data_IF_324895315148
#
_entry.id   IF_324895315148
#
_cell.length_a   1.000
_cell.length_b   1.000
_cell.length_c   1.000
_cell.angle_alpha   90.00
_cell.angle_beta   90.00
_cell.angle_gamma   90.00
#
_symmetry.space_group_name_H-M   'P 1'
#
loop_
_entity.id
_entity.type
_entity.pdbx_description
1 polymer ?
#
# COMPACT_ATOMS: atom_id res chain seq x y z
N UNK A 1 53.80 62.49 9.12
CA UNK A 1 52.58 61.90 8.84
C UNK A 1 52.49 60.50 9.38
N UNK A 2 51.77 59.95 10.27
CA UNK A 2 52.09 58.34 10.59
C UNK A 2 51.57 57.97 9.58
N UNK A 3 51.69 56.55 8.45
CA UNK A 3 51.41 56.03 8.10
C UNK A 3 50.02 54.63 7.89
N UNK A 4 48.97 55.06 7.81
CA UNK A 4 47.82 54.15 8.05
C UNK A 4 47.73 52.83 7.56
N UNK A 5 48.82 51.93 7.70
CA UNK A 5 49.23 50.64 7.02
C UNK A 5 48.83 49.86 8.27
N UNK A 6 47.69 50.11 9.02
CA UNK A 6 46.88 49.07 10.39
C UNK A 6 45.76 47.97 8.71
N UNK A 7 46.44 47.05 8.62
CA UNK A 7 46.05 45.70 9.37
C UNK A 7 44.44 45.15 8.40
N UNK A 8 44.96 44.70 6.91
CA UNK A 8 43.95 43.83 6.69
C UNK A 8 44.56 42.48 7.56
N UNK A 9 43.99 41.86 8.08
CA UNK A 9 43.34 40.75 9.23
C UNK A 9 43.33 39.63 8.26
N UNK A 10 44.06 38.59 7.79
CA UNK A 10 43.61 37.60 7.03
C UNK A 10 42.32 37.01 7.94
N UNK A 11 40.93 37.09 8.01
CA UNK A 11 40.34 35.54 8.65
C UNK A 11 40.66 34.69 8.33
N UNK A 12 40.96 34.02 9.12
CA UNK A 12 41.26 32.32 8.41
C UNK A 12 40.21 31.74 8.15
N UNK A 13 39.93 31.52 6.72
CA UNK A 13 38.86 30.72 6.29
C UNK A 13 39.29 29.20 6.65
N UNK A 14 38.57 28.72 7.80
CA UNK A 14 38.84 27.15 8.56
C UNK A 14 38.41 26.73 7.04
N UNK A 15 38.72 26.01 6.26
CA UNK A 15 38.40 24.73 5.45
C UNK A 15 38.23 23.48 6.16
N UNK A 16 37.20 22.78 5.95
CA UNK A 16 36.73 21.36 6.11
C UNK A 16 37.67 20.57 5.57
N UNK A 17 38.89 19.39 6.76
CA UNK A 17 39.52 18.66 6.45
C UNK A 17 38.99 17.39 5.49
N UNK A 18 40.13 17.12 4.53
CA UNK A 18 39.98 15.75 3.85
C UNK A 18 39.26 15.04 5.01
N UNK A 19 39.99 14.44 5.86
CA UNK A 19 39.35 13.52 6.63
C UNK A 19 38.18 13.78 7.03
N UNK A 20 37.70 15.02 7.14
CA UNK A 20 36.37 15.21 7.81
C UNK A 20 35.18 14.75 6.40
N UNK A 21 35.78 15.33 5.41
CA UNK A 21 35.06 15.02 4.17
C UNK A 21 34.66 13.30 4.22
N UNK A 22 36.00 12.62 4.35
CA UNK A 22 36.30 11.06 3.96
C UNK A 22 34.86 10.29 5.28
N UNK A 23 35.20 10.75 6.62
CA UNK A 23 34.74 10.56 7.45
C UNK A 23 32.94 10.72 7.15
N UNK A 24 32.63 12.04 6.80
CA UNK A 24 31.12 11.93 6.14
C UNK A 24 30.81 10.86 5.06
N UNK A 25 31.35 10.86 4.30
CA UNK A 25 31.21 9.64 3.04
C UNK A 25 31.25 8.17 3.97
N UNK A 26 31.73 8.13 4.75
CA UNK A 26 31.82 6.71 5.24
C UNK A 26 30.37 6.74 6.43
N UNK A 27 30.36 7.73 6.98
CA UNK A 27 29.04 8.01 7.82
C UNK A 27 28.22 7.24 7.06
N UNK A 28 27.63 8.66 5.67
CA UNK A 28 26.61 8.26 4.98
C UNK A 28 26.58 7.05 4.19
N UNK A 29 27.98 6.26 3.77
CA UNK A 29 27.59 4.59 3.24
C UNK A 29 27.04 3.92 4.00
N UNK A 30 27.55 3.44 5.27
CA UNK A 30 27.08 3.13 6.38
C UNK A 30 25.26 3.13 6.73
N UNK A 31 25.12 4.24 6.63
CA UNK A 31 23.90 4.57 6.83
C UNK A 31 22.75 4.11 5.48
N UNK A 32 23.04 4.71 4.26
CA UNK A 32 22.97 4.23 2.97
C UNK A 32 22.82 2.61 3.09
N UNK A 33 23.65 1.94 3.48
CA UNK A 33 23.68 -0.03 3.14
C UNK A 33 22.18 -0.40 4.53
N UNK A 34 22.35 0.67 5.38
CA UNK A 34 21.33 -0.37 6.47
C UNK A 34 19.90 0.44 6.53
N UNK A 35 20.16 1.38 5.05
CA UNK A 35 18.39 2.02 4.62
C UNK A 35 17.91 1.34 3.74
N UNK A 36 18.69 1.02 2.74
CA UNK A 36 18.12 0.06 1.69
C UNK A 36 17.61 -1.11 1.32
N UNK A 37 17.29 -2.44 2.56
CA UNK A 37 16.67 -3.49 2.36
C UNK A 37 15.78 -3.42 2.93
N UNK A 38 15.11 -2.36 3.20
CA UNK A 38 13.87 -2.58 3.93
C UNK A 38 12.72 -1.94 2.64
N UNK A 39 12.90 -0.80 1.91
CA UNK A 39 12.93 0.12 0.99
C UNK A 39 11.78 -1.37 0.09
N UNK A 40 12.29 -1.72 -0.23
CA UNK A 40 11.69 -3.10 -1.60
C UNK A 40 10.72 -3.49 -1.01
N UNK A 41 10.49 -3.91 0.04
CA UNK A 41 9.11 -4.92 0.73
C UNK A 41 7.70 -4.16 0.39
N UNK A 42 7.86 -2.84 1.07
CA UNK A 42 7.20 -2.36 1.86
C UNK A 42 5.75 -1.56 1.08
N UNK A 43 6.01 -1.71 -0.71
CA UNK A 43 4.75 -1.50 -1.36
C UNK A 43 4.21 -2.55 -1.55
N UNK A 44 4.53 -3.99 -1.62
CA UNK A 44 4.59 -5.15 -1.42
C UNK A 44 3.28 -5.51 0.44
N UNK A 45 4.07 -5.25 1.22
CA UNK A 45 2.96 -5.48 1.99
C UNK A 45 1.96 -4.27 2.65
N UNK A 46 2.08 -3.55 1.85
CA UNK A 46 0.74 -2.14 1.95
C UNK A 46 0.05 -2.93 0.31
N UNK A 47 0.40 -3.73 -0.43
CA UNK A 47 -0.86 -4.22 -1.84
C UNK A 47 -1.79 -4.94 -0.57
N UNK A 48 -0.80 -6.42 0.25
CA UNK A 48 -1.10 -7.06 0.60
C UNK A 48 -2.09 -6.96 1.93
N UNK A 49 -1.60 -5.64 2.56
CA UNK A 49 -3.03 -5.39 3.63
C UNK A 49 -4.07 -4.70 3.20
N UNK A 50 -4.13 -3.81 2.00
CA UNK A 50 -5.10 -3.46 1.35
C UNK A 50 -6.12 -4.44 0.81
N UNK A 51 -5.50 -5.24 -0.05
CA UNK A 51 -6.03 -6.57 -0.85
C UNK A 51 -7.00 -7.47 0.61
N UNK A 52 -5.78 -7.60 1.70
CA UNK A 52 -6.78 -7.77 2.90
C UNK A 52 -8.03 -6.86 3.65
N UNK A 53 -8.17 -5.95 3.22
CA UNK A 53 -8.93 -5.25 3.66
C UNK A 53 -10.16 -5.18 2.88
N UNK A 54 -9.97 -4.78 1.71
CA UNK A 54 -10.99 -5.29 0.64
C UNK A 54 -11.54 -6.67 0.51
N UNK A 55 -10.94 -7.76 1.52
CA UNK A 55 -11.54 -8.83 1.35
C UNK A 55 -12.56 -8.74 2.99
N UNK A 56 -12.27 -8.43 3.78
CA UNK A 56 -12.94 -7.94 4.75
C UNK A 56 -14.26 -7.17 4.71
N UNK A 57 -14.26 -6.11 3.90
CA UNK A 57 -15.70 -5.34 3.50
C UNK A 57 -16.67 -6.47 2.85
N UNK A 58 -15.50 -7.41 1.60
CA UNK A 58 -16.53 -7.83 0.74
C UNK A 58 -17.09 -8.66 1.93
N UNK A 59 -16.58 -9.72 2.81
CA UNK A 59 -17.30 -10.68 3.94
C UNK A 59 -18.36 -10.00 4.47
N UNK A 60 -18.35 -8.72 4.97
CA UNK A 60 -19.35 -7.83 5.82
C UNK A 60 -20.45 -7.88 4.84
N UNK A 61 -20.67 -7.43 3.50
CA UNK A 61 -20.92 -7.30 2.40
C UNK A 61 -21.93 -8.21 2.38
N UNK A 62 -21.41 -9.53 1.93
CA UNK A 62 -21.70 -10.76 1.68
C UNK A 62 -22.79 -11.15 2.96
N UNK A 63 -22.14 -10.69 4.14
CA UNK A 63 -22.91 -11.31 5.75
C UNK A 63 -24.58 -10.51 5.78
N UNK A 64 -24.30 -9.39 5.38
CA UNK A 64 -25.41 -7.93 4.84
C UNK A 64 -26.67 -8.62 3.81
N UNK A 65 -26.06 -9.26 2.75
CA UNK A 65 -26.61 -9.28 1.88
C UNK A 65 -27.32 -11.10 2.18
N UNK A 66 -26.91 -11.87 2.54
CA UNK A 66 -26.93 -12.91 3.30
C UNK A 66 -28.62 -13.03 4.57
N UNK A 67 -28.16 -11.82 5.13
CA UNK A 67 -29.15 -11.45 6.00
C UNK A 67 -30.45 -10.72 5.56
N UNK A 68 -30.62 -10.11 4.07
CA UNK A 68 -31.62 -9.27 4.08
C UNK A 68 -32.00 -9.96 3.24
N UNK A 69 -31.66 -11.55 2.85
CA UNK A 69 -32.07 -12.96 1.86
C UNK A 69 -33.15 -13.29 2.72
N UNK A 70 -32.63 -13.73 3.63
CA UNK A 70 -33.12 -14.70 5.14
C UNK A 70 -34.57 -13.97 5.10
N UNK A 71 -34.78 -12.73 5.16
CA UNK A 71 -36.17 -11.64 5.61
C UNK A 71 -36.65 -11.80 4.02
N UNK A 72 -36.25 -12.12 2.94
CA UNK A 72 -36.94 -11.88 1.68
C UNK A 72 -36.73 -10.11 1.19
N UNK A 73 -36.34 -9.67 1.52
CA UNK A 73 -36.18 -8.20 1.13
C UNK A 73 -35.13 -7.88 0.02
N UNK A 74 -35.96 -8.28 -0.65
CA UNK A 74 -35.72 -8.10 -2.26
C UNK A 74 -34.95 -9.55 -3.37
N UNK A 75 -34.48 -9.29 -4.25
CA UNK A 75 -34.15 -10.35 -5.51
C UNK A 75 -32.73 -10.63 -4.64
N UNK A 76 -32.48 -12.51 -4.60
CA UNK A 76 -31.76 -13.16 -3.75
C UNK A 76 -31.09 -14.14 -4.75
N UNK A 77 -30.72 -13.43 -5.46
CA UNK A 77 -29.13 -14.36 -6.64
C UNK A 77 -27.96 -14.94 -6.03
N UNK A 78 -27.28 -15.34 -6.49
CA UNK A 78 -25.90 -15.44 -5.90
C UNK A 78 -24.99 -14.47 -6.20
N UNK A 79 -24.25 -14.68 -5.45
CA UNK A 79 -23.23 -12.85 -5.31
C UNK A 79 -22.25 -13.74 -6.35
N UNK A 80 -22.09 -12.60 -7.33
CA UNK A 80 -20.63 -13.16 -7.99
C UNK A 80 -19.73 -12.31 -7.60
N UNK A 81 -18.64 -12.89 -7.48
CA UNK A 81 -17.24 -11.62 -7.05
C UNK A 81 -16.93 -11.59 -7.88
N UNK A 82 -16.53 -10.47 -9.68
CA UNK A 82 -16.50 -10.50 -10.39
C UNK A 82 -16.11 -9.07 -10.65
N UNK A 83 -15.17 -8.47 -11.66
CA UNK A 83 -14.54 -7.45 -12.03
C UNK A 83 -15.19 -6.95 -12.99
N UNK A 84 -16.46 -7.31 -13.81
CA UNK A 84 -17.02 -6.81 -15.17
C UNK A 84 -18.46 -6.99 -15.30
N UNK A 85 -18.88 -5.69 -15.43
CA UNK A 85 -20.01 -5.19 -16.14
C UNK A 85 -21.48 -5.62 -16.43
N UNK A 86 -21.82 -7.12 -15.47
CA UNK A 86 -22.98 -7.44 -15.28
C UNK A 86 -23.26 -8.04 -14.28
N UNK A 87 -23.73 -7.14 -13.20
CA UNK A 87 -24.60 -8.27 -11.99
C UNK A 87 -23.53 -7.28 -10.95
N UNK A 88 -23.16 -6.33 -10.71
CA UNK A 88 -22.03 -5.99 -9.61
C UNK A 88 -22.57 -5.58 -8.41
N UNK A 89 -22.81 -6.33 -6.86
CA UNK A 89 -23.02 -5.29 -5.98
C UNK A 89 -22.37 -5.04 -5.20
N UNK A 90 -20.93 -5.78 -5.27
CA UNK A 90 -19.96 -5.69 -3.88
C UNK A 90 -18.70 -4.60 -4.54
N UNK A 91 -18.83 -4.39 -5.73
CA UNK A 91 -17.54 -2.71 -5.64
C UNK A 91 -18.03 -1.27 -5.75
N UNK A 92 -19.18 -1.23 -5.88
CA UNK A 92 -19.68 -0.64 -5.47
C UNK A 92 -20.09 0.36 -4.25
N UNK A 93 -19.74 -0.61 -3.03
CA UNK A 93 -19.81 -0.42 -1.92
C UNK A 93 -18.57 0.14 -1.29
N UNK A 94 -17.36 0.17 -2.02
CA UNK A 94 -16.22 0.29 -1.69
C UNK A 94 -15.64 1.70 -2.11
N UNK A 95 -15.64 2.56 -1.69
CA UNK A 95 -15.05 3.62 -2.30
C UNK A 95 -13.61 3.91 -2.56
N UNK A 96 -12.84 4.12 -3.37
CA UNK A 96 -11.33 4.32 -3.53
C UNK A 96 -11.05 3.33 -4.00
N UNK A 97 -11.16 1.85 -4.61
CA UNK A 97 -10.99 0.66 -4.80
C UNK A 97 -10.75 0.76 -6.49
N UNK A 98 -10.08 0.90 -6.99
CA UNK A 98 -9.97 0.80 -8.77
C UNK A 98 -10.08 -0.67 -8.89
N UNK A 99 -10.88 -1.21 -9.64
CA UNK A 99 -11.16 -2.16 -10.41
C UNK A 99 -9.51 -2.92 -11.20
N UNK A 100 -9.08 -1.77 -11.84
CA UNK A 100 -7.45 -1.96 -12.54
C UNK A 100 -6.45 -2.54 -11.35
N UNK A 101 -6.52 -2.03 -9.95
CA UNK A 101 -5.51 -2.54 -8.84
C UNK A 101 -5.71 -3.85 -8.23
N UNK A 102 -7.20 -4.60 -8.77
CA UNK A 102 -7.17 -6.22 -8.04
C UNK A 102 -7.85 -7.10 -9.03
N UNK A 103 -7.11 -7.85 -8.42
CA UNK A 103 -7.79 -9.16 -9.72
C UNK A 103 -8.91 -9.96 -8.51
N UNK A 104 -10.25 -9.98 -9.17
CA UNK A 104 -10.86 -10.22 -8.29
C UNK A 104 -11.62 -11.72 -8.70
N UNK A 105 -12.03 -12.77 -8.48
CA UNK A 105 -12.81 -13.26 -8.83
C UNK A 105 -13.53 -14.64 -7.98
N UNK A 106 -13.95 -15.83 -8.37
CA UNK A 106 -14.95 -16.81 -7.41
C UNK A 106 -16.13 -16.60 -7.65
N UNK A 107 -17.56 -17.37 -6.74
CA UNK A 107 -18.02 -16.93 -6.72
C UNK A 107 -18.84 -17.13 -4.97
N UNK A 108 -20.14 -16.93 -4.78
CA UNK A 108 -21.21 -16.79 -3.84
C UNK A 108 -21.00 -17.90 -3.43
N UNK A 109 -20.83 -19.32 -3.90
CA UNK A 109 -21.26 -20.92 -3.90
C UNK A 109 -19.44 -21.36 -3.69
N UNK A 110 -18.44 -20.79 -4.26
CA UNK A 110 -16.99 -21.39 -3.93
C UNK A 110 -16.66 -20.22 -3.17
N UNK A 111 -16.64 -19.05 -2.88
CA UNK A 111 -15.92 -17.85 -1.66
C UNK A 111 -15.07 -17.22 -3.00
N UNK A 112 -15.27 -15.87 -2.36
CA UNK A 112 -14.75 -14.96 -3.26
C UNK A 112 -12.99 -14.97 -3.06
N UNK A 113 -12.23 -14.42 -4.30
CA UNK A 113 -10.77 -14.56 -4.08
C UNK A 113 -10.63 -12.92 -4.68
N UNK A 114 -9.96 -12.30 -3.53
CA UNK A 114 -8.96 -10.70 -4.03
C UNK A 114 -7.44 -10.83 -4.04
N UNK A 115 -6.70 -10.34 -5.19
CA UNK A 115 -5.58 -10.21 -4.64
C UNK A 115 -5.11 -8.95 -5.40
N UNK A 116 -4.30 -8.04 -4.73
CA UNK A 116 -3.74 -6.65 -5.40
C UNK A 116 -2.94 -7.32 -6.67
N UNK A 117 -2.62 -6.09 -7.40
CA UNK A 117 -1.93 -6.34 -8.92
C UNK A 117 -0.28 -6.20 -8.27
N UNK A 118 0.21 -5.44 -7.59
CA UNK A 118 1.26 -5.26 -6.60
C UNK A 118 1.37 -5.88 -6.07
N UNK A 119 0.63 -7.00 -5.42
CA UNK A 119 0.48 -7.71 -3.75
C UNK A 119 0.94 -8.95 -4.54
N UNK A 120 1.19 -9.92 -3.57
CA UNK A 120 1.45 -11.14 -3.70
C UNK A 120 0.89 -12.49 -3.42
N UNK A 121 -0.37 -11.83 -2.35
CA UNK A 121 -1.20 -12.80 -1.67
C UNK A 121 -2.77 -12.30 -2.58
N UNK A 122 -2.69 -14.03 -2.60
CA UNK A 122 -4.37 -14.31 -3.04
C UNK A 122 -4.75 -14.46 -1.68
N UNK A 123 -6.26 -13.56 -1.53
CA UNK A 123 -7.27 -14.05 -0.02
C UNK A 123 -8.75 -14.56 -0.67
N UNK A 124 -8.46 -15.63 0.07
CA UNK A 124 -9.90 -16.35 -0.07
C UNK A 124 -11.05 -16.25 0.79
N UNK A 125 -12.58 -15.75 0.46
CA UNK A 125 -13.33 -16.13 1.77
C UNK A 125 -13.91 -17.29 1.59
N UNK A 126 -14.46 -17.58 2.81
CA UNK A 126 -15.55 -18.75 2.79
C UNK A 126 -16.87 -18.35 1.67
N UNK A 127 -17.16 -19.70 1.17
CA UNK A 127 -18.39 -19.79 0.39
C UNK A 127 -20.06 -18.73 1.52
N UNK A 128 -20.15 -17.84 0.77
CA UNK A 128 -21.25 -16.94 1.58
C UNK A 128 -22.72 -17.46 1.70
N UNK A 129 -22.37 -18.70 0.36
CA UNK A 129 -24.25 -19.27 -0.44
C UNK A 129 -23.70 -21.08 0.03
N UNK A 130 -24.67 -21.47 0.39
CA UNK A 130 -24.57 -23.13 -0.03
C UNK A 130 -25.08 -23.41 -1.47
#
# INVERSE_FOLDING_TARGET
>A
MPNLNRLSDPRPCSGFTLVEMIMVLVIIGVLAAMALPRYGTIPVEAANANAKAVMASIGAAGATYKARCAVSIGPCDPLVCLSSETGTFVLTLISGISVTDYTLGGSAAAGCTVRHTAGDVTYTSAPIWP
#
